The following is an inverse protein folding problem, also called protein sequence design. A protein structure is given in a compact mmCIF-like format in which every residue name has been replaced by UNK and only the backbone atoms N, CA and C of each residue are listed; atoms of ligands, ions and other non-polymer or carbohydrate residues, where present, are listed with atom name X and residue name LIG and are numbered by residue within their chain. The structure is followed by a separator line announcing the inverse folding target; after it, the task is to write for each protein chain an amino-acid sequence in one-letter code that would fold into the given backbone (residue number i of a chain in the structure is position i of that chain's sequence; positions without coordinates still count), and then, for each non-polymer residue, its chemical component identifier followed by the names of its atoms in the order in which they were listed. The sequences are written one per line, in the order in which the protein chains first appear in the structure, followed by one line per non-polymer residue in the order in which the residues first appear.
data_IF_678878356858
#
_entry.id   IF_678878356858
#
_cell.length_a   1.000
_cell.length_b   1.000
_cell.length_c   1.000
_cell.angle_alpha   90.00
_cell.angle_beta   90.00
_cell.angle_gamma   90.00
#
_symmetry.space_group_name_H-M   'P 1'
#
loop_
_entity.id
_entity.type
_entity.pdbx_description
1 polymer ?
#
# COMPACT_ATOMS: atom_id res chain seq x y z
N UNK A 1 -7.32 -1.34 5.09
CA UNK A 1 -7.77 -0.90 6.89
C UNK A 1 -6.34 -0.56 6.28
N UNK A 2 -5.30 0.29 6.76
CA UNK A 2 -4.08 0.58 7.14
C UNK A 2 -3.06 0.28 8.21
N UNK A 3 -2.37 -0.23 9.13
CA UNK A 3 -2.03 -0.88 10.11
C UNK A 3 -1.13 0.65 10.89
N UNK A 4 -1.57 1.80 10.84
CA UNK A 4 -1.15 3.06 10.93
C UNK A 4 -1.61 3.62 12.72
N UNK A 5 -2.58 2.76 13.39
CA UNK A 5 -2.83 3.23 14.40
C UNK A 5 -4.32 1.91 14.81
N UNK A 6 -4.04 1.95 16.05
CA UNK A 6 -5.36 1.21 17.03
C UNK A 6 -6.62 1.01 16.51
N UNK A 7 -7.07 3.03 16.07
CA UNK A 7 -8.07 3.01 14.90
C UNK A 7 -8.44 3.31 13.54
N UNK A 8 -9.35 2.17 13.12
CA UNK A 8 -9.46 1.94 11.32
C UNK A 8 -8.92 3.42 10.99
N UNK A 9 -8.02 3.37 9.95
CA UNK A 9 -8.23 4.44 8.75
C UNK A 9 -9.13 4.73 8.07
N UNK A 10 -10.44 5.73 7.95
CA UNK A 10 -11.33 5.86 7.14
C UNK A 10 -10.51 6.04 5.80
N UNK A 11 -11.39 5.55 4.77
CA UNK A 11 -11.11 5.57 3.28
C UNK A 11 -12.22 6.23 2.66
N UNK A 12 -11.84 6.79 1.60
CA UNK A 12 -13.26 7.99 0.67
C UNK A 12 -13.51 5.93 0.23
N UNK A 13 -14.72 5.82 0.01
CA UNK A 13 -15.20 4.73 -0.68
C UNK A 13 -14.35 4.57 -2.51
N UNK A 14 -13.47 3.50 -2.17
CA UNK A 14 -12.27 2.83 -2.89
C UNK A 14 -13.40 1.38 -3.61
N UNK A 15 -13.71 2.11 -4.87
CA UNK A 15 -14.50 0.35 -5.95
C UNK A 15 -13.43 -0.27 -6.00
N UNK A 16 -14.27 -1.53 -5.69
CA UNK A 16 -13.19 -2.71 -5.48
C UNK A 16 -11.46 -2.97 -6.81
N UNK A 17 -10.68 -2.27 -6.44
CA UNK A 17 -9.63 -1.86 -7.67
C UNK A 17 -9.29 -3.85 -8.01
N UNK A 18 -8.89 -3.43 -9.39
CA UNK A 18 -8.21 -4.62 -9.71
C UNK A 18 -6.68 -4.75 -9.81
N UNK A 19 -6.51 -3.99 -9.86
CA UNK A 19 -4.86 -3.68 -9.78
C UNK A 19 -4.41 -2.15 -8.57
N UNK A 20 -3.28 -2.54 -7.96
CA UNK A 20 -3.15 -1.40 -7.35
C UNK A 20 -1.51 -1.19 -7.39
N UNK A 21 -0.90 -0.02 -7.70
CA UNK A 21 0.32 -0.03 -7.61
C UNK A 21 0.93 0.62 -6.19
N UNK A 22 1.86 0.37 -5.83
CA UNK A 22 2.83 0.47 -4.86
C UNK A 22 4.31 0.95 -4.77
N UNK A 23 4.23 2.12 -4.73
CA UNK A 23 5.20 2.97 -4.53
C UNK A 23 6.30 3.04 -3.63
N UNK A 24 7.92 3.34 -3.18
CA UNK A 24 8.38 3.47 -2.17
C UNK A 24 9.36 4.23 -2.69
N UNK A 25 9.37 5.54 -1.57
CA UNK A 25 10.25 6.24 -1.79
C UNK A 25 11.18 6.05 -0.39
N UNK A 26 12.08 5.91 -0.54
CA UNK A 26 13.13 5.23 0.11
C UNK A 26 13.88 6.47 0.82
N UNK A 27 14.20 8.02 -0.07
CA UNK A 27 14.66 8.94 0.38
C UNK A 27 14.02 9.67 1.26
N UNK A 28 12.62 9.67 1.15
CA UNK A 28 11.33 10.74 2.31
C UNK A 28 10.98 9.58 3.19
N UNK A 29 11.27 8.05 3.04
CA UNK A 29 10.93 7.11 3.98
C UNK A 29 9.19 7.03 3.89
N UNK A 30 9.00 6.92 2.63
CA UNK A 30 7.28 6.93 2.10
C UNK A 30 6.60 5.54 1.71
N UNK A 31 5.80 5.43 1.69
CA UNK A 31 4.92 3.97 1.21
C UNK A 31 3.54 4.56 0.85
N UNK A 32 3.22 5.02 -0.89
CA UNK A 32 2.12 5.25 -1.06
C UNK A 32 1.48 4.21 -1.94
N UNK A 33 0.07 3.72 -1.99
CA UNK A 33 -0.68 2.89 -2.71
C UNK A 33 -1.99 3.82 -3.35
N UNK A 34 -2.20 3.06 -4.50
CA UNK A 34 -2.84 3.49 -5.60
C UNK A 34 -3.86 2.91 -6.63
N UNK A 35 -4.92 3.07 -6.48
CA UNK A 35 -6.03 2.67 -7.19
C UNK A 35 -5.65 3.27 -8.99
N UNK A 36 -4.87 1.66 -9.93
CA UNK A 36 -4.40 2.14 -10.70
C UNK A 36 -6.23 2.10 -12.55
N UNK A 37 -6.97 1.68 -11.94
CA UNK A 37 -8.13 1.60 -12.60
C UNK A 37 -8.36 2.88 -12.43
N UNK A 38 -8.77 3.79 -10.95
CA UNK A 38 -9.50 5.34 -11.13
C UNK A 38 -7.98 5.99 -11.14
N UNK A 39 -7.15 5.94 -11.02
CA UNK A 39 -6.03 6.47 -10.85
C UNK A 39 -6.15 7.39 -10.22
N UNK A 40 -6.59 7.17 -9.03
CA UNK A 40 -6.15 7.66 -7.69
C UNK A 40 -5.67 6.86 -6.41
N UNK A 41 -5.41 8.06 -5.50
CA UNK A 41 -4.51 7.79 -4.42
C UNK A 41 -5.63 7.12 -2.96
N UNK A 42 -5.35 5.78 -2.83
CA UNK A 42 -5.63 4.92 -1.87
C UNK A 42 -5.28 5.38 -0.75
N UNK A 43 -3.32 5.92 -0.10
CA UNK A 43 -3.15 5.69 1.17
C UNK A 43 -1.94 6.01 0.83
N UNK A 44 -1.19 6.75 1.81
CA UNK A 44 -0.16 6.89 1.96
C UNK A 44 0.45 7.06 3.32
N UNK A 45 1.66 6.08 4.09
CA UNK A 45 1.89 6.00 5.36
C UNK A 45 2.93 7.62 5.86
N UNK A 46 2.36 7.60 6.80
CA UNK A 46 3.41 8.64 7.40
C UNK A 46 5.09 8.15 7.41
N UNK A 47 5.59 9.51 6.65
CA UNK A 47 7.14 9.23 6.40
C UNK A 47 7.60 8.24 7.54
N UNK A 48 8.89 7.51 7.81
CA UNK A 48 9.28 6.57 8.40
C UNK A 48 10.68 6.35 7.91
N UNK A 49 11.69 6.77 9.07
CA UNK A 49 13.28 6.05 8.84
C UNK A 49 13.24 4.82 8.13
N UNK A 50 13.98 4.47 7.43
CA UNK A 50 14.36 2.75 7.22
C UNK A 50 16.05 2.54 7.57
N UNK A 51 16.38 3.41 8.09
CA UNK A 51 17.84 2.87 8.60
C UNK A 51 18.90 2.01 8.13
N UNK A 52 18.59 2.70 6.40
CA UNK A 52 19.68 1.92 5.32
C UNK A 52 19.21 0.11 5.52
N UNK A 53 18.34 0.10 5.53
CA UNK A 53 17.85 -1.54 5.66
C UNK A 53 17.25 -1.62 4.08
N UNK A 54 17.52 -3.14 3.81
CA UNK A 54 16.66 -3.20 1.97
C UNK A 54 15.22 -3.46 2.86
N UNK A 55 14.05 -2.87 2.08
CA UNK A 55 13.02 -3.20 2.59
C UNK A 55 12.84 -4.02 1.53
N UNK A 56 11.54 -4.92 1.45
CA UNK A 56 11.00 -5.96 0.79
C UNK A 56 9.71 -6.21 0.26
N UNK A 57 8.89 -6.32 -0.33
CA UNK A 57 7.54 -6.32 -0.55
C UNK A 57 6.57 -7.44 0.67
N UNK A 58 6.10 -7.28 1.45
CA UNK A 58 5.34 -7.77 2.13
C UNK A 58 4.00 -8.75 1.74
N UNK A 59 3.36 -9.20 1.58
CA UNK A 59 2.01 -9.73 0.74
C UNK A 59 1.49 -11.27 1.37
N UNK A 60 -0.04 -10.79 1.83
CA UNK A 60 -0.60 -12.08 2.33
C UNK A 60 -2.00 -12.35 1.22
N UNK A 61 -1.86 -13.42 1.02
CA UNK A 61 -3.13 -14.04 -0.10
C UNK A 61 -4.30 -15.14 0.97
N UNK A 62 -5.01 -14.70 0.66
CA UNK A 62 -6.26 -15.66 0.94
C UNK A 62 -6.27 -17.13 0.55
N UNK A 63 -7.20 -18.11 1.11
CA UNK A 63 -7.21 -19.40 0.30
C UNK A 63 -8.11 -19.32 -0.82
N UNK A 64 -7.55 -20.32 -2.17
CA UNK A 64 -8.07 -20.29 -3.56
C UNK A 64 -7.84 -18.95 -4.25
N UNK A 65 -7.17 -17.90 -3.55
CA UNK A 65 -6.46 -16.33 -4.59
C UNK A 65 -5.62 -16.59 -5.23
N UNK A 66 -5.36 -15.70 -6.65
CA UNK A 66 -3.88 -15.84 -7.04
C UNK A 66 -3.44 -14.41 -7.16
N UNK A 67 -2.28 -14.19 -6.81
CA UNK A 67 -1.60 -12.47 -7.07
C UNK A 67 -0.54 -12.46 -8.05
N UNK A 68 -0.73 -11.73 -9.10
CA UNK A 68 -0.19 -11.40 -10.11
C UNK A 68 1.10 -10.66 -9.29
N UNK A 69 2.34 -10.12 -9.40
CA UNK A 69 3.18 -9.20 -9.33
C UNK A 69 3.67 -9.21 -10.57
N UNK A 70 3.64 -7.61 -11.46
CA UNK A 70 4.48 -7.50 -12.29
C UNK A 70 5.33 -6.43 -12.64
#
# INVERSE_FOLDING_TARGET
KAFTSFYPTVFPEIKDPRQIHVSLDYEEGRVAFFNVDERSPIFTYPSASFGGIKVYPWVWVGPGTCLKMS
#
